data_IF_678729973164
#
_entry.id   IF_678729973164
#
_cell.length_a   1.000
_cell.length_b   1.000
_cell.length_c   1.000
_cell.angle_alpha   90.00
_cell.angle_beta   90.00
_cell.angle_gamma   90.00
#
_symmetry.space_group_name_H-M   'P 1'
#
loop_
_entity.id
_entity.type
_entity.pdbx_description
1 polymer ?
#
# COMPACT_ATOMS: atom_id res chain seq x y z
N UNK A 1 -20.71 -16.76 23.39
CA UNK A 1 -19.74 -17.17 22.86
C UNK A 1 -19.19 -18.11 23.62
N UNK A 2 -19.16 -19.16 24.08
CA UNK A 2 -18.66 -20.54 24.30
C UNK A 2 -19.55 -21.51 23.10
N UNK A 3 -20.75 -21.18 22.70
CA UNK A 3 -21.74 -21.97 21.58
C UNK A 3 -21.20 -21.66 20.25
N UNK A 4 -20.33 -20.28 20.30
CA UNK A 4 -20.17 -19.69 18.68
C UNK A 4 -18.65 -19.92 18.35
N UNK A 5 -17.83 -19.98 19.47
CA UNK A 5 -16.52 -20.61 19.32
C UNK A 5 -16.12 -21.87 20.27
N UNK A 6 -17.10 -22.51 20.34
CA UNK A 6 -16.39 -24.17 20.76
C UNK A 6 -15.03 -24.81 20.30
N UNK A 7 -15.04 -24.61 19.02
CA UNK A 7 -14.34 -25.48 18.39
C UNK A 7 -12.67 -24.19 18.76
N UNK A 8 -12.22 -22.98 19.12
CA UNK A 8 -11.10 -22.53 19.85
C UNK A 8 -10.45 -23.44 21.41
N UNK A 9 -11.07 -24.23 21.89
CA UNK A 9 -10.69 -24.83 22.65
C UNK A 9 -10.17 -24.11 23.89
N UNK A 10 -11.32 -22.58 24.38
CA UNK A 10 -11.42 -21.37 25.12
C UNK A 10 -12.79 -21.54 25.60
N UNK A 11 -12.67 -21.46 26.81
CA UNK A 11 -13.70 -21.37 27.69
C UNK A 11 -13.92 -19.79 28.11
N UNK A 12 -14.76 -19.26 27.50
CA UNK A 12 -15.74 -17.98 27.58
C UNK A 12 -16.23 -17.76 29.12
N UNK A 13 -15.71 -16.87 29.90
CA UNK A 13 -16.67 -16.65 31.38
C UNK A 13 -16.66 -15.52 31.49
N UNK A 14 -17.58 -14.61 32.84
CA UNK A 14 -17.99 -13.64 32.80
C UNK A 14 -16.73 -12.82 33.05
N UNK A 15 -15.66 -12.98 33.23
CA UNK A 15 -14.28 -12.61 33.62
C UNK A 15 -13.40 -12.42 32.33
N UNK A 16 -13.58 -12.95 31.28
CA UNK A 16 -13.38 -12.59 29.91
C UNK A 16 -13.09 -11.54 28.94
N UNK A 17 -11.92 -10.57 29.36
CA UNK A 17 -11.64 -9.41 28.16
C UNK A 17 -12.21 -9.53 27.36
N UNK A 18 -12.67 -8.23 27.07
CA UNK A 18 -13.24 -8.06 25.45
C UNK A 18 -12.77 -6.74 24.84
N UNK A 19 -12.36 -6.79 24.13
CA UNK A 19 -11.93 -4.80 23.78
C UNK A 19 -13.24 -4.73 22.84
N UNK A 20 -13.55 -3.58 22.99
CA UNK A 20 -14.86 -2.98 22.75
C UNK A 20 -14.14 -2.07 21.97
N UNK A 21 -14.29 -1.93 20.91
CA UNK A 21 -14.47 -0.52 19.57
C UNK A 21 -14.74 0.73 19.34
N UNK A 22 -16.26 0.39 19.71
CA UNK A 22 -17.51 1.23 19.94
C UNK A 22 -18.13 1.54 20.67
N UNK A 23 -17.58 1.52 22.32
CA UNK A 23 -18.38 1.77 23.51
C UNK A 23 -19.67 2.21 23.27
N UNK A 24 -19.66 3.53 22.67
CA UNK A 24 -20.71 4.57 22.54
C UNK A 24 -22.04 3.44 21.60
N UNK A 25 -21.85 2.93 20.59
CA UNK A 25 -22.49 2.27 20.07
C UNK A 25 -23.14 1.23 20.71
N UNK A 26 -22.52 0.47 21.28
CA UNK A 26 -22.83 -0.89 21.73
C UNK A 26 -24.09 -0.13 23.18
N UNK A 27 -23.55 0.81 23.98
CA UNK A 27 -24.07 1.72 24.86
C UNK A 27 -26.01 1.98 24.68
N UNK A 28 -25.51 2.56 23.48
CA UNK A 28 -27.06 3.05 22.72
C UNK A 28 -27.94 1.95 22.44
N UNK A 29 -27.42 0.87 21.42
CA UNK A 29 -27.74 -0.34 20.99
C UNK A 29 -28.47 -0.91 21.94
N UNK A 30 -28.01 -1.32 23.36
CA UNK A 30 -28.63 -2.20 24.30
C UNK A 30 -29.62 -1.30 24.36
N UNK A 31 -29.73 0.20 24.86
CA UNK A 31 -31.03 0.79 25.36
C UNK A 31 -32.07 1.02 24.50
N UNK A 32 -31.35 1.09 23.26
CA UNK A 32 -32.22 0.88 22.05
C UNK A 32 -33.19 -0.28 22.04
N UNK A 33 -32.36 -1.79 21.81
CA UNK A 33 -33.32 -2.66 21.93
C UNK A 33 -33.98 -3.28 23.08
N UNK A 34 -33.91 -2.61 24.30
CA UNK A 34 -34.57 -2.88 25.65
C UNK A 34 -35.89 -2.32 24.74
N UNK A 35 -36.16 -1.21 24.79
CA UNK A 35 -37.61 -0.41 24.24
C UNK A 35 -37.86 -0.78 23.03
N UNK A 36 -37.00 -0.43 22.08
CA UNK A 36 -37.52 -1.15 20.35
C UNK A 36 -38.71 -2.64 20.67
N UNK A 37 -37.36 -3.78 21.43
CA UNK A 37 -38.12 -5.05 21.44
C UNK A 37 -39.50 -4.82 22.52
N UNK A 38 -39.84 -4.19 23.39
CA UNK A 38 -41.19 -4.15 24.01
C UNK A 38 -42.31 -3.96 22.88
N UNK A 39 -42.31 -3.99 21.70
CA UNK A 39 -43.51 -3.31 21.09
C UNK A 39 -43.40 -4.91 20.20
N UNK A 40 -44.29 -5.69 19.86
CA UNK A 40 -44.41 -6.80 18.62
C UNK A 40 -44.22 -6.37 17.10
N UNK A 41 -44.37 -5.58 16.61
CA UNK A 41 -44.29 -4.87 15.44
C UNK A 41 -42.81 -4.20 15.07
N UNK A 42 -42.26 -4.03 16.17
CA UNK A 42 -40.80 -3.75 16.23
C UNK A 42 -40.03 -5.23 16.42
N UNK A 43 -40.28 -6.19 17.09
CA UNK A 43 -40.30 -7.40 16.55
C UNK A 43 -39.97 -8.13 15.51
N UNK A 44 -40.85 -7.65 15.09
CA UNK A 44 -41.12 -8.39 13.09
C UNK A 44 -40.48 -7.63 12.52
N UNK A 45 -40.29 -5.98 12.70
CA UNK A 45 -39.07 -5.45 11.87
C UNK A 45 -37.86 -5.65 12.21
N UNK A 46 -37.46 -6.22 13.40
CA UNK A 46 -35.59 -6.43 13.50
C UNK A 46 -36.02 -7.69 12.90
N UNK A 47 -36.86 -8.81 12.80
CA UNK A 47 -36.52 -9.68 12.03
C UNK A 47 -36.57 -10.26 10.91
N UNK A 48 -37.35 -9.07 10.06
CA UNK A 48 -37.06 -8.68 8.96
C UNK A 48 -36.00 -8.16 8.19
N UNK A 49 -35.38 -7.07 8.94
CA UNK A 49 -34.17 -6.53 8.90
C UNK A 49 -32.51 -7.69 8.85
N UNK A 50 -32.95 -8.91 10.02
CA UNK A 50 -31.95 -10.15 10.52
C UNK A 50 -31.98 -10.77 8.75
N UNK A 51 -33.08 -10.95 8.31
CA UNK A 51 -33.45 -11.80 7.34
C UNK A 51 -32.87 -11.26 6.19
N UNK A 52 -33.15 -9.60 6.06
CA UNK A 52 -32.71 -9.17 4.68
C UNK A 52 -31.26 -9.03 4.76
N UNK A 53 -30.38 -9.04 6.00
CA UNK A 53 -29.72 -9.08 6.06
C UNK A 53 -28.51 -10.17 5.54
N UNK A 54 -29.18 -11.57 5.94
CA UNK A 54 -28.90 -12.81 5.59
C UNK A 54 -29.04 -13.00 4.02
N UNK A 55 -30.51 -12.26 3.46
CA UNK A 55 -30.50 -12.05 2.14
C UNK A 55 -29.52 -11.39 1.25
N UNK A 56 -28.91 -10.34 1.72
CA UNK A 56 -27.79 -9.82 1.29
C UNK A 56 -26.00 -9.93 1.24
N UNK A 57 -26.21 -11.09 2.03
CA UNK A 57 -24.93 -11.71 2.10
C UNK A 57 -24.74 -13.08 0.86
N UNK A 58 -25.72 -13.53 1.08
CA UNK A 58 -25.86 -14.91 0.11
C UNK A 58 -26.61 -14.51 -1.24
N UNK A 59 -26.99 -13.61 -1.82
CA UNK A 59 -27.90 -13.32 -2.87
C UNK A 59 -26.54 -13.38 -4.28
N UNK A 60 -25.56 -13.69 -3.94
CA UNK A 60 -24.75 -13.95 -5.13
C UNK A 60 -24.39 -15.15 -4.93
N UNK A 61 -25.05 -15.81 -4.40
CA UNK A 61 -24.71 -17.32 -4.31
C UNK A 61 -25.95 -18.47 -4.59
N UNK A 62 -27.03 -17.29 -5.16
CA UNK A 62 -28.51 -17.83 -5.99
C UNK A 62 -28.53 -17.43 -7.31
N UNK A 63 -29.44 -18.26 -7.61
CA UNK A 63 -29.85 -18.06 -8.93
C UNK A 63 -29.60 -16.70 -9.75
N UNK A 64 -28.87 -16.21 -11.11
CA UNK A 64 -28.89 -15.04 -11.36
C UNK A 64 -29.93 -14.37 -11.81
N UNK A 65 -30.92 -14.27 -11.27
CA UNK A 65 -32.30 -13.64 -11.09
C UNK A 65 -32.15 -12.59 -9.33
N UNK A 66 -31.82 -13.53 -8.60
CA UNK A 66 -31.31 -13.00 -7.36
C UNK A 66 -29.60 -11.77 -7.39
N UNK A 67 -28.71 -12.31 -8.06
CA UNK A 67 -27.72 -11.64 -8.67
C UNK A 67 -28.13 -10.40 -9.33
N UNK A 68 -28.74 -9.90 -10.28
CA UNK A 68 -29.15 -9.10 -10.79
C UNK A 68 -30.02 -8.12 -9.80
N UNK A 69 -30.73 -8.63 -9.19
CA UNK A 69 -32.11 -7.66 -8.25
C UNK A 69 -30.85 -6.62 -7.74
N UNK A 70 -30.10 -7.40 -6.57
CA UNK A 70 -29.51 -6.98 -5.85
C UNK A 70 -28.49 -5.73 -6.62
N UNK A 71 -27.83 -6.03 -7.43
CA UNK A 71 -27.02 -5.80 -8.29
C UNK A 71 -27.69 -3.57 -9.02
N UNK A 72 -28.84 -4.30 -9.14
CA UNK A 72 -29.77 -2.59 -9.82
C UNK A 72 -29.75 -2.00 -8.49
N UNK A 73 -30.00 -2.21 -7.31
CA UNK A 73 -30.54 -1.42 -6.13
C UNK A 73 -28.91 -1.09 -5.61
N UNK A 74 -27.64 -1.73 -5.92
CA UNK A 74 -26.53 -1.22 -5.55
C UNK A 74 -25.60 -0.48 -6.31
N UNK A 75 -25.99 -1.01 -7.40
CA UNK A 75 -25.19 -0.01 -8.79
C UNK A 75 -25.67 1.60 -9.00
N UNK A 76 -25.88 2.38 -7.81
CA UNK A 76 -26.00 3.60 -7.96
C UNK A 76 -24.89 4.34 -8.48
N UNK A 77 -24.48 5.24 -9.75
CA UNK A 77 -23.54 5.27 -9.79
C UNK A 77 -22.38 4.90 -10.90
N UNK A 78 -22.69 3.84 -11.36
CA UNK A 78 -21.72 2.99 -12.38
C UNK A 78 -22.07 2.46 -13.63
N UNK A 79 -21.84 3.47 -14.53
CA UNK A 79 -22.51 3.05 -15.85
C UNK A 79 -21.77 2.28 -16.73
N UNK A 80 -20.64 1.54 -16.24
CA UNK A 80 -20.04 0.93 -16.27
C UNK A 80 -20.10 -0.77 -16.34
N UNK A 81 -20.42 -1.36 -17.13
CA UNK A 81 -21.08 -2.96 -17.06
C UNK A 81 -20.12 -3.39 -16.46
N UNK A 82 -19.75 -3.66 -14.83
CA UNK A 82 -19.40 -4.46 -14.55
C UNK A 82 -20.19 -5.39 -13.62
N UNK A 83 -20.87 -5.70 -14.85
CA UNK A 83 -21.92 -7.10 -14.84
C UNK A 83 -20.78 -8.66 -13.55
N UNK A 84 -21.47 -8.63 -12.69
CA UNK A 84 -21.06 -9.64 -12.31
C UNK A 84 -21.17 -10.90 -13.10
N UNK A 85 -19.95 -11.59 -13.68
CA UNK A 85 -20.30 -12.93 -14.41
C UNK A 85 -20.05 -14.01 -13.58
N UNK A 86 -20.12 -15.16 -14.04
CA UNK A 86 -20.08 -16.44 -13.76
C UNK A 86 -18.61 -16.69 -12.95
N UNK A 87 -17.87 -16.48 -13.92
CA UNK A 87 -16.21 -16.52 -13.45
C UNK A 87 -15.60 -15.44 -12.20
N UNK A 88 -16.56 -14.36 -12.30
CA UNK A 88 -15.67 -13.19 -11.42
C UNK A 88 -16.47 -13.43 -10.09
N UNK A 89 -17.72 -14.20 -9.92
CA UNK A 89 -18.06 -14.67 -8.54
C UNK A 89 -17.38 -16.04 -8.15
N UNK A 90 -17.18 -16.94 -9.47
CA UNK A 90 -16.55 -17.78 -8.56
C UNK A 90 -15.00 -17.91 -7.92
N UNK A 91 -14.54 -16.66 -8.90
CA UNK A 91 -12.94 -16.36 -8.02
C UNK A 91 -13.13 -15.25 -7.02
N UNK A 92 -14.29 -14.69 -7.21
CA UNK A 92 -14.43 -13.99 -5.04
C UNK A 92 -14.40 -15.22 -4.28
N UNK A 93 -15.18 -16.06 -4.50
CA UNK A 93 -15.56 -17.23 -3.62
C UNK A 93 -14.35 -18.24 -3.04
N UNK A 94 -13.49 -18.56 -4.11
CA UNK A 94 -12.01 -18.93 -3.98
C UNK A 94 -11.62 -18.43 -3.37
N UNK A 95 -11.55 -16.71 -3.29
CA UNK A 95 -10.76 -15.67 -2.53
C UNK A 95 -10.84 -16.07 -1.48
N UNK A 96 -12.10 -15.51 -1.47
CA UNK A 96 -12.40 -15.53 0.38
C UNK A 96 -12.51 -16.78 1.00
N UNK A 97 -12.61 -17.95 0.86
CA UNK A 97 -12.53 -19.13 1.72
C UNK A 97 -11.31 -20.10 1.01
N UNK A 98 -11.19 -20.00 0.17
CA UNK A 98 -9.62 -20.67 -0.65
C UNK A 98 -8.34 -20.02 -0.90
N UNK A 99 -8.22 -19.48 0.23
CA UNK A 99 -6.95 -18.22 -0.30
C UNK A 99 -5.63 -18.81 -0.12
N UNK A 100 -5.74 -19.64 1.10
CA UNK A 100 -4.29 -20.70 1.43
C UNK A 100 -3.79 -21.66 -0.12
N UNK A 101 -5.01 -22.05 -0.86
CA UNK A 101 -5.12 -22.90 -1.76
C UNK A 101 -4.67 -22.17 -2.68
N UNK A 102 -5.04 -20.56 -3.18
CA UNK A 102 -4.88 -19.88 -4.16
C UNK A 102 -3.49 -19.77 -4.14
N UNK A 103 -2.93 -19.22 -2.95
CA UNK A 103 -1.78 -18.68 -2.52
C UNK A 103 -0.59 -20.04 -2.92
N UNK A 104 -0.94 -21.23 -2.58
CA UNK A 104 0.15 -22.38 -2.87
C UNK A 104 0.13 -22.63 -4.43
N UNK A 105 -0.85 -22.60 -4.97
CA UNK A 105 -0.87 -22.62 -6.77
C UNK A 105 0.05 -21.90 -7.44
N UNK A 106 -0.59 -20.16 -6.62
CA UNK A 106 0.54 -19.21 -7.41
C UNK A 106 1.56 -19.43 -7.55
N UNK A 107 2.51 -19.64 -5.84
CA UNK A 107 3.97 -19.70 -5.55
C UNK A 107 4.60 -21.14 -6.51
N UNK A 108 4.02 -21.54 -6.46
CA UNK A 108 4.10 -23.03 -6.97
C UNK A 108 4.09 -23.05 -8.98
N UNK A 109 3.59 -21.79 -9.04
CA UNK A 109 3.46 -22.02 -10.97
C UNK A 109 4.36 -20.52 -11.03
N UNK A 110 3.93 -19.44 -10.14
CA UNK A 110 4.47 -17.86 -10.83
C UNK A 110 5.56 -17.95 -10.05
N UNK A 111 5.81 -18.10 -8.89
CA UNK A 111 7.04 -17.39 -8.27
C UNK A 111 8.30 -17.98 -8.07
N UNK A 112 9.39 -17.54 -8.59
CA UNK A 112 10.93 -18.32 -8.46
C UNK A 112 11.52 -17.53 -7.22
N UNK A 113 12.15 -18.54 -6.13
CA UNK A 113 12.56 -18.19 -5.22
C UNK A 113 13.96 -17.43 -4.70
N UNK A 114 14.36 -17.60 -6.33
CA UNK A 114 15.44 -16.45 -6.33
C UNK A 114 15.30 -14.97 -6.25
N UNK A 115 14.41 -14.48 -6.98
CA UNK A 115 13.26 -12.91 -6.57
C UNK A 115 13.24 -12.97 -5.15
N UNK A 116 12.45 -14.08 -4.85
CA UNK A 116 12.39 -13.63 -3.06
C UNK A 116 13.79 -13.17 -2.28
N UNK A 117 14.76 -14.04 -2.50
CA UNK A 117 16.20 -14.13 -1.65
C UNK A 117 16.73 -12.69 -1.80
N UNK A 118 16.30 -12.00 -3.43
CA UNK A 118 16.97 -10.63 -3.87
C UNK A 118 16.50 -9.38 -3.33
N UNK A 119 14.63 -10.03 -3.04
CA UNK A 119 13.87 -9.10 -2.53
C UNK A 119 14.52 -8.79 -1.08
N UNK A 120 14.81 -10.11 -0.11
CA UNK A 120 15.09 -10.18 1.17
C UNK A 120 16.38 -9.06 1.21
N UNK A 121 17.57 -9.26 0.04
CA UNK A 121 18.79 -8.37 0.44
C UNK A 121 18.75 -6.53 0.37
N UNK A 122 17.28 -6.15 -1.17
CA UNK A 122 16.93 -5.02 -1.06
C UNK A 122 16.66 -4.57 -0.08
N UNK A 123 15.51 -5.65 0.94
CA UNK A 123 15.12 -5.23 2.28
C UNK A 123 16.41 -4.58 3.31
N UNK A 124 16.78 -5.65 3.60
CA UNK A 124 18.45 -5.97 3.88
C UNK A 124 19.00 -3.90 3.77
N UNK A 125 19.35 -3.55 2.59
CA UNK A 125 20.05 -2.08 2.29
C UNK A 125 19.09 -1.30 2.65
N UNK A 126 17.90 -1.22 2.41
CA UNK A 126 16.67 -0.37 2.86
C UNK A 126 16.65 0.01 4.38
N UNK A 127 16.80 -1.09 5.03
CA UNK A 127 16.80 -1.28 6.62
C UNK A 127 18.09 -0.15 7.00
N UNK A 128 19.36 -0.60 6.23
CA UNK A 128 20.36 -0.36 6.76
C UNK A 128 20.75 1.08 6.20
N UNK A 129 20.11 1.60 5.44
CA UNK A 129 20.06 2.82 4.56
C UNK A 129 19.31 3.97 5.96
N UNK A 130 18.04 3.42 6.04
CA UNK A 130 17.03 4.03 7.15
C UNK A 130 17.95 4.42 7.99
N UNK A 131 18.41 2.90 8.85
CA UNK A 131 19.39 3.35 10.45
C UNK A 131 20.07 5.12 9.88
N UNK A 132 20.87 4.47 8.79
CA UNK A 132 22.04 5.72 8.49
C UNK A 132 21.29 7.25 8.32
N UNK A 133 19.89 7.20 7.82
CA UNK A 133 19.36 8.43 7.77
C UNK A 133 18.97 8.86 8.76
N UNK A 134 18.34 7.90 9.88
CA UNK A 134 18.23 8.30 11.28
C UNK A 134 19.37 8.77 12.04
N UNK A 135 20.46 8.56 11.86
CA UNK A 135 21.80 9.45 12.67
C UNK A 135 21.86 10.71 12.08
N UNK A 136 21.16 11.11 10.57
CA UNK A 136 21.02 12.40 10.37
C UNK A 136 20.01 13.34 10.34
N UNK A 137 19.38 12.69 10.77
CA UNK A 137 17.95 12.99 11.34
C UNK A 137 17.95 14.42 12.03
N UNK A 138 17.41 15.48 11.78
CA UNK A 138 17.44 16.71 12.44
C UNK A 138 16.02 16.73 13.13
N UNK A 139 14.69 15.80 12.92
CA UNK A 139 14.06 16.47 13.29
C UNK A 139 13.08 15.46 14.51
N UNK A 140 14.32 14.81 14.80
CA UNK A 140 13.96 13.55 16.34
C UNK A 140 15.25 13.83 17.13
N UNK A 141 14.81 14.11 18.50
CA UNK A 141 16.02 14.20 19.42
C UNK A 141 16.57 12.90 19.61
N UNK A 142 17.42 12.74 20.09
CA UNK A 142 18.77 11.74 20.25
C UNK A 142 17.33 10.01 20.99
N UNK A 143 16.90 10.74 21.92
CA UNK A 143 16.12 9.74 22.07
C UNK A 143 14.97 8.84 21.72
N UNK A 144 14.49 9.81 20.82
CA UNK A 144 13.55 9.48 19.42
C UNK A 144 13.90 8.65 18.70
N UNK A 145 15.66 9.01 18.32
CA UNK A 145 15.88 8.66 16.92
C UNK A 145 16.51 7.37 17.73
N UNK A 146 16.99 6.78 18.55
CA UNK A 146 17.18 5.12 19.23
C UNK A 146 16.28 4.48 19.38
N UNK A 147 15.11 4.91 19.56
CA UNK A 147 13.46 4.24 19.96
C UNK A 147 13.20 3.98 18.30
N UNK A 148 13.55 5.11 17.49
CA UNK A 148 13.12 4.53 15.91
C UNK A 148 13.76 3.05 15.18
N UNK A 149 15.26 3.58 15.52
CA UNK A 149 16.42 2.62 15.24
C UNK A 149 15.64 1.46 15.63
N UNK A 150 15.46 0.90 17.02
CA UNK A 150 15.08 -0.06 17.93
C UNK A 150 13.99 -0.49 17.39
N UNK A 151 12.71 -0.01 16.86
CA UNK A 151 11.90 -0.50 16.27
C UNK A 151 12.05 -1.03 15.43
N UNK A 152 12.85 0.01 14.14
CA UNK A 152 13.25 -0.74 12.97
C UNK A 152 14.04 -2.41 12.75
N UNK A 153 15.05 -2.13 13.74
CA UNK A 153 15.92 -3.09 14.13
C UNK A 153 14.71 -4.74 14.34
N UNK A 154 13.88 -3.86 15.41
CA UNK A 154 13.65 -5.47 15.93
C UNK A 154 11.87 -5.58 15.10
N UNK A 155 11.96 -5.13 13.36
CA UNK A 155 10.71 -5.37 12.97
C UNK A 155 10.83 -7.11 12.45
N UNK A 156 9.49 -7.43 12.00
CA UNK A 156 9.51 -8.92 11.12
C UNK A 156 9.86 -8.53 9.67
N UNK A 157 9.97 -8.53 8.65
CA UNK A 157 10.74 -8.66 7.29
C UNK A 157 10.03 -10.00 6.74
N UNK A 158 8.96 -9.73 5.65
CA UNK A 158 8.12 -11.30 5.12
C UNK A 158 7.96 -11.13 4.13
N UNK A 159 8.93 -10.94 3.28
CA UNK A 159 9.46 -10.71 1.62
C UNK A 159 9.19 -12.17 0.71
N UNK A 160 7.75 -12.05 -0.26
CA UNK A 160 7.60 -13.02 -1.35
C UNK A 160 6.55 -14.09 -0.40
N UNK A 161 6.71 -14.98 0.30
CA UNK A 161 5.95 -16.23 0.94
C UNK A 161 6.42 -16.72 1.78
N UNK A 162 5.29 -17.79 2.66
CA UNK A 162 5.63 -18.97 3.53
C UNK A 162 6.16 -19.66 2.86
N UNK A 163 7.04 -20.52 3.06
CA UNK A 163 7.34 -21.89 3.28
C UNK A 163 6.26 -22.63 3.46
N UNK A 164 5.29 -22.65 4.08
CA UNK A 164 4.12 -23.55 4.80
C UNK A 164 3.58 -23.58 3.40
N UNK A 165 3.22 -22.70 2.33
CA UNK A 165 2.17 -23.17 0.83
C UNK A 165 3.21 -23.76 0.21
N UNK A 166 4.20 -24.64 -0.04
CA UNK A 166 4.72 -25.43 -0.27
C UNK A 166 4.94 -26.62 0.48
N UNK A 167 3.97 -26.71 1.48
CA UNK A 167 3.72 -28.04 2.40
C UNK A 167 2.27 -28.46 2.00
N UNK A 168 2.36 -29.50 1.46
CA UNK A 168 1.05 -30.36 0.91
C UNK A 168 -0.29 -30.92 2.07
N UNK A 169 0.57 -31.23 2.88
CA UNK A 169 0.50 -31.28 4.51
C UNK A 169 -0.66 -30.63 5.11
N UNK A 170 0.33 -29.33 5.19
CA UNK A 170 -0.16 -27.69 5.83
C UNK A 170 -1.85 -27.54 4.95
N UNK A 171 -1.28 -27.63 3.94
CA UNK A 171 -3.07 -27.55 2.91
C UNK A 171 -4.06 -28.17 3.08
N UNK A 172 -3.66 -29.39 3.16
CA UNK A 172 -4.05 -30.44 3.69
C UNK A 172 -5.25 -29.91 5.46
N UNK A 173 -4.59 -29.64 6.13
CA UNK A 173 -5.19 -29.39 7.76
C UNK A 173 -6.25 -28.16 7.02
N UNK A 174 -5.93 -27.42 6.42
CA UNK A 174 -6.57 -26.59 6.17
C UNK A 174 -8.24 -27.23 5.29
N UNK A 175 -8.09 -27.33 4.21
CA UNK A 175 -9.48 -27.95 3.80
C UNK A 175 -10.06 -29.24 4.16
N UNK A 176 -8.88 -30.13 4.63
CA UNK A 176 -9.52 -31.84 4.53
C UNK A 176 -10.91 -32.23 5.11
N UNK A 177 -11.53 -31.43 6.11
CA UNK A 177 -12.41 -31.76 6.37
C UNK A 177 -13.78 -30.76 5.74
N UNK A 178 -13.44 -30.06 4.37
CA UNK A 178 -14.25 -29.38 3.50
C UNK A 178 -15.09 -30.64 2.84
N UNK A 179 -16.20 -30.82 2.33
CA UNK A 179 -16.49 -31.31 1.35
C UNK A 179 -17.34 -30.96 0.51
N UNK A 180 -17.10 -30.81 -0.58
CA UNK A 180 -17.32 -30.09 -1.95
C UNK A 180 -18.21 -31.28 -2.68
N UNK A 181 -19.12 -31.19 -3.82
CA UNK A 181 -19.57 -31.78 -4.56
C UNK A 181 -20.42 -30.77 -5.57
N UNK A 182 -19.83 -31.52 -7.13
CA UNK A 182 -19.68 -30.73 -8.18
C UNK A 182 -20.94 -29.82 -8.99
N UNK A 183 -21.95 -30.36 -8.14
CA UNK A 183 -23.27 -29.70 -8.44
C UNK A 183 -24.60 -29.30 -7.09
N UNK A 184 -23.86 -28.67 -6.18
CA UNK A 184 -24.12 -28.18 -5.02
C UNK A 184 -23.73 -27.24 -4.92
N UNK A 185 -23.71 -26.19 -5.64
CA UNK A 185 -22.78 -24.68 -5.45
C UNK A 185 -23.11 -24.18 -4.12
N UNK A 186 -24.69 -23.77 -3.58
CA UNK A 186 -25.14 -23.23 -1.95
C UNK A 186 -24.36 -23.81 -1.32
N UNK A 187 -24.30 -25.08 -1.13
CA UNK A 187 -23.83 -26.69 -0.36
C UNK A 187 -22.27 -26.44 -0.20
N UNK A 188 -21.70 -26.09 -1.17
CA UNK A 188 -20.53 -26.09 -1.53
C UNK A 188 -19.79 -24.62 -0.57
N UNK A 189 -20.46 -23.74 -0.74
CA UNK A 189 -20.48 -22.57 -0.22
C UNK A 189 -20.52 -22.27 1.52
N UNK A 190 -21.54 -22.96 1.87
CA UNK A 190 -21.92 -23.19 2.81
C UNK A 190 -21.04 -24.32 3.82
N UNK A 191 -20.29 -25.27 3.40
CA UNK A 191 -19.49 -25.86 3.87
C UNK A 191 -17.75 -25.02 3.43
N UNK A 192 -18.01 -24.68 3.02
CA UNK A 192 -16.43 -23.45 3.32
C UNK A 192 -16.40 -22.55 4.48
N UNK A 193 -17.84 -21.95 4.73
CA UNK A 193 -18.17 -21.20 5.96
C UNK A 193 -16.97 -22.01 6.89
N UNK A 194 -16.48 -22.76 7.33
CA UNK A 194 -16.14 -23.92 8.10
C UNK A 194 -14.64 -24.04 8.32
N UNK A 195 -14.29 -23.17 6.99
CA UNK A 195 -12.62 -22.52 6.83
C UNK A 195 -12.32 -21.32 7.96
N UNK A 196 -12.78 -20.04 7.60
CA UNK A 196 -13.91 -19.16 8.45
C UNK A 196 -14.01 -19.22 9.71
N UNK A 197 -14.82 -20.18 10.23
CA UNK A 197 -14.40 -20.68 11.84
C UNK A 197 -13.13 -20.59 12.45
N UNK A 198 -12.68 -21.97 11.59
CA UNK A 198 -11.31 -22.57 11.89
C UNK A 198 -10.76 -21.29 12.23
N UNK A 199 -10.18 -20.80 11.41
CA UNK A 199 -9.05 -19.46 11.52
C UNK A 199 -9.68 -18.61 12.34
N UNK A 200 -10.53 -17.88 12.61
CA UNK A 200 -11.43 -17.32 13.65
C UNK A 200 -10.71 -17.98 14.81
N UNK A 201 -11.33 -19.44 15.51
CA UNK A 201 -11.15 -20.45 16.64
C UNK A 201 -9.70 -20.25 16.57
N UNK A 202 -8.52 -20.74 15.39
CA UNK A 202 -7.16 -20.56 15.44
C UNK A 202 -6.30 -19.36 16.08
N UNK A 203 -6.95 -18.04 15.74
CA UNK A 203 -6.71 -16.79 16.09
C UNK A 203 -6.63 -16.78 17.72
N UNK A 204 -8.02 -17.24 18.38
CA UNK A 204 -8.02 -17.04 19.35
C UNK A 204 -7.06 -18.35 20.41
N UNK A 205 -6.67 -19.57 19.46
CA UNK A 205 -6.33 -20.51 20.34
C UNK A 205 -4.86 -20.04 20.59
N UNK A 206 -4.01 -19.37 19.13
CA UNK A 206 -2.51 -18.71 19.53
C UNK A 206 -3.04 -17.15 19.15
N UNK A 207 -3.24 -16.54 20.02
CA UNK A 207 -3.10 -14.82 20.08
C UNK A 207 -2.03 -14.48 19.41
N UNK A 208 -1.74 -13.84 18.42
CA UNK A 208 -0.72 -13.09 17.96
C UNK A 208 0.78 -13.98 17.20
N UNK A 209 -0.24 -15.06 16.83
CA UNK A 209 1.23 -15.95 15.40
C UNK A 209 1.29 -15.29 14.33
N UNK A 210 2.78 -14.51 14.96
CA UNK A 210 3.17 -13.65 13.33
C UNK A 210 3.96 -14.59 12.55
N UNK A 211 3.62 -16.23 12.26
CA UNK A 211 3.77 -17.15 11.40
C UNK A 211 3.14 -16.79 10.17
N UNK A 212 1.53 -16.36 10.41
CA UNK A 212 0.72 -16.02 9.63
C UNK A 212 0.70 -14.67 8.45
N UNK A 213 0.17 -15.16 7.24
CA UNK A 213 0.22 -13.91 6.06
C UNK A 213 -1.25 -13.28 6.43
N UNK A 214 -1.28 -11.58 6.72
CA UNK A 214 -2.61 -10.98 6.29
C UNK A 214 -2.84 -11.04 4.54
N UNK A 215 -1.86 -10.79 4.21
CA UNK A 215 -2.12 -10.76 2.32
C UNK A 215 -2.06 -12.05 1.41
N UNK A 216 -2.57 -11.76 0.26
CA UNK A 216 -3.00 -13.16 -0.15
C UNK A 216 -1.06 -12.89 -1.07
N UNK A 217 -0.61 -13.44 -1.23
CA UNK A 217 0.59 -13.69 -1.94
C UNK A 217 0.67 -13.04 -3.26
N UNK A 218 -0.15 -13.21 -4.48
CA UNK A 218 -0.60 -12.85 -5.26
C UNK A 218 -1.39 -11.95 -5.60
N UNK A 219 -1.50 -11.20 -4.51
CA UNK A 219 -2.23 -9.41 -4.96
C UNK A 219 -0.91 -8.79 -4.76
N UNK A 220 0.09 -7.69 -5.23
CA UNK A 220 1.15 -7.10 -5.41
C UNK A 220 0.76 -5.63 -4.25
N UNK A 221 1.20 -6.13 -2.80
CA UNK A 221 1.13 -5.07 -1.52
C UNK A 221 2.17 -4.93 -1.29
N UNK A 222 2.93 -4.04 -0.58
CA UNK A 222 3.76 -3.85 0.08
C UNK A 222 3.43 -2.67 1.92
N UNK A 223 3.16 -3.86 3.22
CA UNK A 223 2.58 -2.67 3.41
C UNK A 223 3.79 -2.87 5.02
N UNK A 224 4.06 -1.95 5.82
CA UNK A 224 4.08 -2.17 7.23
C UNK A 224 2.60 -2.01 8.47
N UNK A 225 2.75 -3.24 9.12
CA UNK A 225 1.64 -3.21 9.54
C UNK A 225 2.08 -2.73 11.54
N UNK A 226 1.74 -2.05 11.60
CA UNK A 226 2.05 -1.35 13.14
C UNK A 226 1.79 -1.97 14.18
N UNK A 227 0.54 -2.99 14.50
CA UNK A 227 0.17 -3.49 15.76
C UNK A 227 0.89 -4.73 15.67
N UNK A 228 1.43 -5.30 14.59
CA UNK A 228 2.67 -6.11 14.64
C UNK A 228 4.60 -5.80 14.73
N UNK A 229 4.43 -4.52 14.13
CA UNK A 229 6.02 -3.96 13.91
C UNK A 229 6.50 -5.28 12.95
N UNK A 230 5.53 -5.04 11.25
CA UNK A 230 5.85 -6.25 10.92
C UNK A 230 5.68 -5.58 9.17
N UNK A 231 6.67 -6.02 8.36
CA UNK A 231 6.59 -5.57 6.99
C UNK A 231 6.74 -6.92 5.95
N UNK A 232 5.59 -6.65 5.40
CA UNK A 232 5.04 -7.75 4.51
C UNK A 232 5.04 -7.13 3.19
N UNK A 233 6.10 -7.94 2.19
CA UNK A 233 5.93 -7.48 0.23
C UNK A 233 5.54 -9.09 -0.04
N UNK A 234 4.36 -9.06 -0.71
CA UNK A 234 4.23 -10.45 -1.20
C UNK A 234 4.72 -10.59 -2.50
N UNK A 235 4.42 -11.83 -3.10
CA UNK A 235 5.14 -12.70 -4.12
C UNK A 235 4.92 -11.84 -5.00
N UNK A 236 3.54 -11.37 -5.53
CA UNK A 236 3.18 -10.62 -6.93
C UNK A 236 3.85 -9.46 -6.87
N UNK A 237 4.74 -8.91 -5.68
CA UNK A 237 5.51 -7.48 -5.86
C UNK A 237 7.10 -8.22 -6.49
N UNK A 238 7.25 -9.12 -6.31
CA UNK A 238 8.36 -9.90 -6.76
C UNK A 238 8.23 -9.92 -8.50
N UNK A 239 7.78 -9.41 -9.44
CA UNK A 239 7.30 -9.90 -10.81
C UNK A 239 7.39 -8.36 -11.56
N UNK A 240 7.42 -8.63 -12.72
CA UNK A 240 7.35 -7.30 -13.43
C UNK A 240 6.29 -6.77 -13.45
N UNK A 241 6.21 -5.46 -13.25
CA UNK A 241 7.26 -4.24 -13.19
C UNK A 241 7.23 -3.68 -12.49
N UNK A 242 7.05 -4.42 -11.49
CA UNK A 242 7.98 -3.81 -9.85
C UNK A 242 8.82 -4.43 -9.64
N UNK A 243 9.26 -5.98 -10.10
CA UNK A 243 10.96 -6.45 -9.96
C UNK A 243 10.98 -7.22 -11.08
N UNK A 244 12.63 -6.75 -11.21
CA UNK A 244 13.02 -7.58 -12.88
C UNK A 244 14.55 -8.16 -12.09
N UNK A 245 14.52 -9.82 -12.23
CA UNK A 245 15.91 -10.28 -11.58
C UNK A 245 16.69 -9.99 -13.04
N UNK A 246 16.77 -10.38 -14.09
CA UNK A 246 17.57 -9.48 -15.61
C UNK A 246 17.61 -8.50 -15.54
N UNK A 247 17.04 -7.22 -14.92
CA UNK A 247 17.06 -6.19 -15.44
C UNK A 247 17.85 -5.12 -14.17
N UNK A 248 18.56 -3.99 -14.62
CA UNK A 248 19.36 -3.56 -13.72
C UNK A 248 19.03 -3.17 -12.45
N UNK A 249 19.80 -2.87 -11.37
CA UNK A 249 19.40 -2.88 -10.10
C UNK A 249 18.78 -1.75 -9.62
N UNK A 250 19.36 -0.45 -10.30
CA UNK A 250 18.38 0.48 -10.23
C UNK A 250 17.16 0.44 -10.41
N UNK A 251 16.56 -0.10 -11.45
CA UNK A 251 15.11 -0.59 -11.83
C UNK A 251 14.10 -1.27 -10.23
N UNK A 252 14.93 -1.81 -9.62
CA UNK A 252 14.47 -2.78 -8.67
C UNK A 252 14.18 -1.70 -7.46
N UNK A 253 15.34 -0.79 -7.45
CA UNK A 253 15.45 0.19 -6.24
C UNK A 253 14.38 1.04 -6.52
N UNK A 254 14.22 1.78 -7.73
CA UNK A 254 13.02 2.38 -7.82
C UNK A 254 11.47 2.02 -7.81
N UNK A 255 11.78 1.05 -7.93
CA UNK A 255 10.23 -0.03 -7.55
C UNK A 255 10.02 -0.04 -6.51
N UNK A 256 10.35 -1.65 -6.44
CA UNK A 256 10.38 -2.58 -4.99
C UNK A 256 11.16 -1.59 -3.81
N UNK A 257 12.27 -1.44 -3.78
CA UNK A 257 13.24 -0.65 -3.29
C UNK A 257 12.82 1.01 -2.65
N UNK A 258 11.57 1.08 -3.27
CA UNK A 258 10.48 2.77 -2.88
C UNK A 258 9.37 2.14 -2.50
N UNK A 259 8.40 0.61 -2.52
CA UNK A 259 7.56 0.45 -1.59
C UNK A 259 8.38 -0.05 -0.28
N UNK A 260 9.27 -0.80 -0.35
CA UNK A 260 9.70 -0.99 0.62
C UNK A 260 10.12 -0.01 2.07
N UNK A 261 10.55 0.71 1.09
CA UNK A 261 11.02 2.10 2.20
C UNK A 261 9.97 3.01 2.64
N UNK A 262 9.25 3.04 1.59
CA UNK A 262 7.98 4.38 1.96
C UNK A 262 7.31 3.52 3.26
N UNK A 263 6.81 2.34 3.18
CA UNK A 263 6.11 1.31 4.30
C UNK A 263 7.15 1.37 5.76
N UNK A 264 8.33 0.94 5.53
CA UNK A 264 9.47 1.45 6.48
C UNK A 264 9.30 2.56 6.98
N UNK A 265 9.18 3.49 6.30
CA UNK A 265 8.97 5.35 7.48
C UNK A 265 7.71 5.14 7.86
N UNK A 266 6.68 3.85 7.79
CA UNK A 266 5.33 4.19 8.09
C UNK A 266 5.55 3.40 9.87
N UNK A 267 6.43 2.65 9.85
CA UNK A 267 7.18 2.53 11.65
C UNK A 267 6.93 3.56 11.79
N UNK A 268 7.23 4.77 11.96
CA UNK A 268 8.32 5.49 12.73
C UNK A 268 7.67 7.03 12.18
N UNK A 269 6.73 7.09 11.69
CA UNK A 269 5.66 8.46 11.17
C UNK A 269 4.83 8.41 12.33
N UNK A 270 4.32 9.75 12.28
CA UNK A 270 3.15 10.07 12.96
C UNK A 270 1.68 8.92 13.61
N UNK A 271 1.63 7.26 12.53
CA UNK A 271 0.94 6.77 12.87
C UNK A 271 1.65 5.40 13.51
N UNK A 272 3.11 5.26 13.18
CA UNK A 272 3.75 4.41 13.46
C UNK A 272 4.50 4.54 14.95
N UNK A 273 4.17 5.74 15.64
CA UNK A 273 4.51 7.05 17.02
C UNK A 273 3.47 6.13 18.19
N UNK A 274 2.54 5.90 17.49
CA UNK A 274 0.83 5.79 18.40
C UNK A 274 1.30 3.90 18.87
N UNK A 275 2.52 3.06 18.07
CA UNK A 275 2.50 1.56 18.66
C UNK A 275 3.86 1.82 19.07
N UNK A 276 4.25 0.81 20.12
CA UNK A 276 5.27 0.63 20.64
C UNK A 276 5.99 -0.53 19.71
N UNK A 277 6.98 -1.40 20.22
CA UNK A 277 7.55 -2.18 19.44
C UNK A 277 6.54 -4.01 19.99
N UNK A 278 5.86 -3.81 21.07
CA UNK A 278 5.45 -4.36 21.48
C UNK A 278 4.18 -5.33 21.05
N UNK A 279 3.63 -3.92 20.09
CA UNK A 279 2.07 -3.72 19.37
C UNK A 279 1.11 -2.82 20.63
N UNK A 280 1.47 -3.05 21.43
CA UNK A 280 0.68 -1.88 22.24
C UNK A 280 0.66 -0.26 21.46
N UNK A 281 -0.57 -0.14 21.51
CA UNK A 281 -1.35 1.40 21.36
C UNK A 281 -1.66 2.16 22.59
N UNK A 282 -0.11 3.22 22.83
CA UNK A 282 -0.49 3.89 24.35
C UNK A 282 -0.55 5.18 24.17
N UNK A 283 -0.53 5.65 22.58
CA UNK A 283 -0.85 7.03 22.62
C UNK A 283 1.17 7.72 21.70
N UNK A 284 1.70 8.51 21.60
CA UNK A 284 2.84 9.03 21.52
C UNK A 284 3.71 8.50 22.16
N UNK A 285 5.43 7.73 21.40
CA UNK A 285 6.30 7.70 21.97
C UNK A 285 7.52 8.63 22.00
N UNK A 286 6.82 9.91 20.84
CA UNK A 286 7.89 10.54 20.60
C UNK A 286 7.42 11.73 21.50
N UNK A 287 8.71 12.44 21.94
CA UNK A 287 8.68 13.65 22.86
C UNK A 287 8.24 14.87 22.08
N UNK A 288 7.30 15.72 23.00
CA UNK A 288 7.24 16.93 22.11
C UNK A 288 7.51 17.63 21.27
N UNK A 289 9.02 17.60 21.65
CA UNK A 289 10.00 18.66 20.62
C UNK A 289 10.19 18.18 19.29
N UNK A 290 9.87 16.38 19.15
CA UNK A 290 9.85 15.50 18.03
C UNK A 290 8.61 15.81 17.37
N UNK A 291 7.91 15.64 18.13
CA UNK A 291 6.23 15.88 18.03
C UNK A 291 5.47 17.58 17.26
N UNK A 292 6.44 18.47 17.75
CA UNK A 292 6.32 19.81 16.99
C UNK A 292 7.39 19.98 15.85
N UNK A 293 8.48 19.19 15.80
CA UNK A 293 9.75 19.18 14.43
C UNK A 293 8.80 18.54 13.54
N UNK A 294 7.98 17.36 13.81
CA UNK A 294 6.98 16.51 12.78
C UNK A 294 6.10 17.34 12.33
N UNK A 295 5.49 18.39 13.06
CA UNK A 295 4.13 18.74 12.23
C UNK A 295 4.14 19.95 11.52
N UNK A 296 5.84 20.65 12.06
CA UNK A 296 6.43 21.91 11.35
C UNK A 296 6.94 21.27 9.65
N UNK A 297 6.73 20.35 9.38
CA UNK A 297 7.38 19.37 8.05
C UNK A 297 6.24 19.28 7.40
N UNK A 298 5.32 18.53 8.31
CA UNK A 298 3.89 18.56 7.84
C UNK A 298 3.14 19.47 7.12
N UNK A 299 3.34 20.21 8.00
CA UNK A 299 2.70 21.63 7.21
C UNK A 299 3.60 21.98 6.30
N UNK A 300 4.52 22.07 5.85
CA UNK A 300 4.99 22.45 5.01
C UNK A 300 4.60 21.53 3.32
N UNK A 301 4.66 20.09 3.68
CA UNK A 301 4.27 19.02 3.08
C UNK A 301 2.71 19.66 2.78
N UNK A 302 1.70 19.90 3.58
CA UNK A 302 0.58 20.50 3.25
C UNK A 302 0.13 21.53 2.38
N UNK A 303 1.59 22.67 3.03
CA UNK A 303 1.01 23.71 2.28
C UNK A 303 1.67 23.57 0.42
N UNK A 304 2.50 23.29 -0.17
CA UNK A 304 3.04 22.26 -0.87
C UNK A 304 1.88 21.92 -1.90
N UNK A 305 0.83 21.41 -1.52
CA UNK A 305 -0.53 20.67 -2.35
C UNK A 305 -1.64 21.19 -1.62
N UNK A 306 -2.28 22.27 -0.89
CA UNK A 306 -3.27 22.12 -0.46
C UNK A 306 -4.56 22.90 -1.38
N UNK A 307 -3.60 23.57 -2.62
CA UNK A 307 -4.50 24.20 -3.78
C UNK A 307 -4.93 23.26 -4.84
N UNK A 308 -3.80 22.09 -4.91
CA UNK A 308 -4.72 21.17 -6.04
C UNK A 308 -5.75 20.72 -6.30
N UNK A 309 -5.91 20.76 -7.12
CA UNK A 309 -7.06 20.06 -7.86
C UNK A 309 -6.84 19.23 -8.38
N UNK A 310 -7.57 17.97 -8.40
CA UNK A 310 -7.57 16.63 -8.69
C UNK A 310 -8.65 15.97 -9.62
N UNK A 311 -8.51 15.11 -10.72
CA UNK A 311 -9.89 15.61 -12.01
C UNK A 311 -9.39 16.17 -12.90
N UNK A 312 -10.39 16.18 -13.92
CA UNK A 312 -11.40 15.44 -13.82
C UNK A 312 -11.47 14.29 -13.52
N UNK A 313 -12.45 13.97 -12.66
CA UNK A 313 -12.76 12.63 -12.80
C UNK A 313 -13.98 11.84 -14.14
N UNK A 314 -13.95 10.68 -14.54
CA UNK A 314 -14.66 10.41 -15.45
C UNK A 314 -15.89 9.49 -14.86
N UNK A 315 -17.24 10.22 -14.42
CA UNK A 315 -18.44 9.72 -13.10
C UNK A 315 -19.61 9.40 -14.57
N UNK A 316 -19.61 9.30 -15.50
CA UNK A 316 -20.71 8.74 -16.72
C UNK A 316 -20.60 10.49 -17.57
N UNK A 317 -21.47 11.40 -17.16
CA UNK A 317 -22.11 12.55 -17.63
C UNK A 317 -21.17 13.80 -16.75
N UNK A 318 -20.54 13.56 -15.84
CA UNK A 318 -20.07 14.70 -15.08
C UNK A 318 -18.63 14.39 -15.00
N UNK A 319 -18.09 15.37 -14.89
CA UNK A 319 -16.79 15.43 -14.98
C UNK A 319 -16.23 16.08 -13.67
N UNK A 320 -16.32 16.04 -12.26
CA UNK A 320 -16.40 16.47 -11.43
C UNK A 320 -14.74 16.62 -10.83
N UNK A 321 -14.12 17.79 -10.40
CA UNK A 321 -13.04 18.49 -9.94
C UNK A 321 -13.02 18.09 -8.37
N UNK A 322 -12.10 17.61 -7.96
CA UNK A 322 -11.79 16.96 -5.98
C UNK A 322 -10.93 18.51 -5.99
N UNK A 323 -10.89 19.48 -5.06
CA UNK A 323 -10.30 20.30 -4.35
C UNK A 323 -9.57 19.73 -3.08
N UNK A 324 -8.28 19.33 -2.71
CA UNK A 324 -7.39 18.74 -2.04
C UNK A 324 -7.45 19.47 -0.81
N UNK A 325 -7.79 20.52 -0.61
CA UNK A 325 -7.20 21.57 0.43
C UNK A 325 -7.83 20.94 2.14
N UNK A 326 -9.21 20.50 1.73
CA UNK A 326 -9.70 19.75 3.23
C UNK A 326 -9.07 18.08 3.48
N UNK A 327 -8.17 18.06 2.72
CA UNK A 327 -7.79 16.81 3.60
C UNK A 327 -6.20 16.64 3.14
N UNK A 328 -5.78 17.86 2.34
CA UNK A 328 -4.25 17.72 2.35
C UNK A 328 -3.21 17.94 3.85
N UNK A 329 -3.82 18.35 4.65
CA UNK A 329 -3.01 17.75 6.02
C UNK A 329 -3.38 16.32 6.43
N UNK A 330 -4.14 15.62 6.22
CA UNK A 330 -4.66 14.04 6.17
C UNK A 330 -3.47 13.66 5.30
N UNK A 331 -3.42 13.91 3.89
CA UNK A 331 -2.54 13.23 3.08
C UNK A 331 -1.05 13.41 3.10
N UNK A 332 -0.32 14.37 3.66
CA UNK A 332 0.71 14.83 3.95
C UNK A 332 1.76 13.94 4.57
N UNK A 333 1.37 13.16 5.53
CA UNK A 333 2.04 11.92 6.08
C UNK A 333 2.20 10.86 5.12
N UNK A 334 1.44 10.66 4.70
CA UNK A 334 1.40 9.19 3.23
C UNK A 334 2.54 9.87 2.40
N UNK A 335 2.36 11.40 2.08
CA UNK A 335 3.39 11.82 1.06
C UNK A 335 4.92 11.54 1.45
N UNK A 336 4.85 12.25 2.57
CA UNK A 336 5.88 12.25 3.40
C UNK A 336 6.88 10.90 3.34
N UNK A 337 5.71 9.70 4.10
CA UNK A 337 6.67 8.26 3.75
C UNK A 337 6.62 7.97 2.65
N UNK A 338 6.10 8.80 1.44
CA UNK A 338 6.65 8.17 -0.58
C UNK A 338 7.44 9.04 -0.57
N UNK A 339 8.06 10.34 -0.22
CA UNK A 339 9.21 10.58 -0.46
C UNK A 339 10.12 10.84 -0.11
N UNK A 340 10.04 10.17 1.69
CA UNK A 340 11.45 9.99 2.43
C UNK A 340 11.71 8.29 1.93
N UNK A 341 10.62 7.39 1.43
CA UNK A 341 10.53 5.78 0.87
C UNK A 341 11.65 6.12 -0.51
N UNK A 342 11.36 7.10 -0.97
CA UNK A 342 12.07 7.18 -2.49
C UNK A 342 13.33 7.29 -2.61
N UNK A 343 13.57 8.66 -1.66
CA UNK A 343 14.97 9.22 -1.52
C UNK A 343 15.96 8.14 -0.62
N UNK A 344 15.30 7.26 0.40
CA UNK A 344 15.79 6.07 1.05
C UNK A 344 16.40 4.70 -0.08
N UNK A 345 15.47 4.51 -1.12
CA UNK A 345 15.93 3.73 -1.88
C UNK A 345 17.33 4.29 -2.73
N UNK A 346 16.84 5.41 -3.31
CA UNK A 346 17.81 5.95 -4.16
C UNK A 346 19.23 5.87 -3.34
N UNK A 347 19.64 6.33 -1.90
CA UNK A 347 20.68 6.31 -1.48
C UNK A 347 21.16 5.07 -1.24
N UNK A 348 20.38 4.04 -0.97
CA UNK A 348 20.67 2.75 -0.60
C UNK A 348 21.18 2.14 -2.24
N UNK A 349 20.70 2.59 -3.09
CA UNK A 349 20.80 2.38 -4.60
C UNK A 349 22.39 2.43 -4.64
N UNK A 350 22.92 3.95 -4.51
CA UNK A 350 23.95 4.54 -4.99
C UNK A 350 25.25 4.08 -4.10
N UNK A 351 24.68 3.71 -2.46
CA UNK A 351 25.68 2.71 -1.67
C UNK A 351 26.26 1.37 -2.69
N UNK A 352 25.67 0.70 -3.16
CA UNK A 352 25.87 -0.30 -3.74
C UNK A 352 26.73 -0.23 -4.92
N UNK A 353 26.33 1.04 -5.53
CA UNK A 353 26.98 1.10 -7.15
C UNK A 353 28.43 1.48 -6.71
N UNK A 354 28.48 2.25 -5.42
CA UNK A 354 29.72 2.45 -4.52
C UNK A 354 30.84 1.50 -4.23
N UNK A 355 30.07 0.46 -3.42
CA UNK A 355 30.41 -1.26 -3.18
C UNK A 355 31.26 -1.43 -4.21
N UNK A 356 30.06 -1.53 -5.10
CA UNK A 356 30.90 -2.15 -5.96
C UNK A 356 31.69 -1.72 -7.25
N UNK A 357 32.32 -0.56 -7.16
CA UNK A 357 32.93 0.03 -7.89
C UNK A 357 34.64 0.34 -7.04
N UNK A 358 34.09 -0.13 -5.27
CA UNK A 358 35.52 -0.56 -4.49
C UNK A 358 35.78 -1.74 -4.87
N UNK A 359 35.14 -2.69 -5.07
CA UNK A 359 35.37 -4.28 -5.27
C UNK A 359 36.42 -4.71 -6.36
N UNK A 360 35.57 -4.02 -7.63
CA UNK A 360 36.24 -3.72 -9.09
C UNK A 360 37.52 -3.03 -8.71
N UNK A 361 37.93 -2.21 -7.86
CA UNK A 361 39.21 -1.77 -7.47
C UNK A 361 40.21 -2.58 -6.85
N UNK A 362 39.85 -3.42 -6.02
CA UNK A 362 40.20 -4.19 -5.32
C UNK A 362 40.89 -5.85 -6.44
N UNK A 363 39.56 -6.05 -7.07
CA UNK A 363 39.68 -7.29 -8.11
C UNK A 363 40.88 -6.75 -9.08
N UNK A 364 40.77 -5.40 -9.61
CA UNK A 364 42.20 -4.82 -10.60
C UNK A 364 43.54 -4.79 -9.34
N UNK A 365 43.44 -4.42 -8.45
CA UNK A 365 44.51 -4.36 -7.86
C UNK A 365 44.97 -5.90 -7.33
N UNK A 366 44.31 -6.34 -7.19
CA UNK A 366 44.68 -8.46 -7.02
C UNK A 366 45.19 -8.66 -8.45
N UNK A 367 44.56 -8.16 -9.17
CA UNK A 367 45.38 -8.82 -10.77
C UNK A 367 46.53 -8.00 -11.11
N UNK A 368 46.94 -7.16 -10.90
CA UNK A 368 47.64 -6.15 -10.88
C UNK A 368 48.87 -6.33 -10.44
N UNK A 369 49.11 -7.23 -9.91
CA UNK A 369 50.79 -7.93 -9.55
C UNK A 369 51.63 -8.17 -10.62
N UNK A 370 51.48 -7.59 -11.73
CA UNK A 370 52.36 -7.37 -13.19
C UNK A 370 52.42 -6.24 -13.30
N UNK A 371 53.91 -5.62 -13.27
CA UNK A 371 53.94 -4.26 -13.99
C UNK A 371 53.80 -3.99 -15.07
N UNK A 372 53.29 -2.73 -15.26
CA UNK A 372 53.66 -2.03 -16.65
C UNK A 372 52.89 -0.47 -16.06
N UNK A 373 53.51 0.42 -16.60
CA UNK A 373 53.00 2.19 -16.26
C UNK A 373 52.82 2.25 -17.31
N UNK A 374 51.23 2.90 -17.52
CA UNK A 374 50.96 3.49 -18.11
C UNK A 374 49.50 4.29 -17.53
N UNK A 375 49.60 5.88 -17.37
CA UNK A 375 48.91 6.96 -16.81
C UNK A 375 47.51 6.49 -17.94
N UNK A 376 46.40 6.93 -17.21
CA UNK A 376 44.91 7.09 -18.01
C UNK A 376 44.84 8.22 -16.96
N UNK A 377 44.51 8.76 -17.49
CA UNK A 377 43.56 10.41 -16.95
C UNK A 377 42.52 9.83 -17.37
N UNK A 378 41.49 9.56 -16.19
CA UNK A 378 39.95 9.59 -16.54
C UNK A 378 38.94 10.92 -16.40
N UNK A 379 39.43 12.18 -17.53
CA UNK A 379 38.83 12.79 -17.02
C UNK A 379 37.16 13.03 -17.59
N UNK A 380 36.62 12.40 -16.77
CA UNK A 380 35.10 12.53 -17.17
C UNK A 380 34.06 13.33 -15.89
N UNK A 381 34.12 14.50 -15.82
CA UNK A 381 32.95 15.32 -15.14
C UNK A 381 31.73 15.41 -15.95
N UNK A 382 30.58 14.64 -15.29
CA UNK A 382 29.46 14.06 -15.76
C UNK A 382 29.01 15.65 -15.08
N UNK A 383 28.61 16.72 -15.19
CA UNK A 383 27.17 17.59 -14.80
C UNK A 383 26.23 16.81 -15.11
N UNK A 384 26.12 16.53 -14.00
CA UNK A 384 24.56 16.13 -13.82
C UNK A 384 23.38 16.68 -13.64
N UNK A 385 23.17 17.53 -15.26
CA UNK A 385 22.40 18.48 -15.45
C UNK A 385 20.79 17.90 -14.74
N UNK A 386 19.81 18.04 -14.14
CA UNK A 386 18.75 17.59 -13.32
C UNK A 386 17.55 17.40 -14.42
N UNK A 387 17.41 16.08 -14.91
CA UNK A 387 16.47 15.48 -15.39
C UNK A 387 15.75 14.56 -14.80
N UNK A 388 14.82 14.40 -13.64
CA UNK A 388 14.03 13.93 -12.95
C UNK A 388 12.88 14.06 -13.75
N UNK A 389 12.99 12.78 -14.57
CA UNK A 389 11.51 12.22 -15.53
C UNK A 389 10.24 12.08 -14.22
N UNK A 390 9.38 12.55 -14.71
CA UNK A 390 8.04 13.12 -13.43
C UNK A 390 7.33 11.57 -12.67
N UNK A 391 8.25 11.08 -11.72
CA UNK A 391 6.91 10.03 -11.03
C UNK A 391 5.70 11.12 -11.08
N UNK A 392 4.90 10.01 -11.69
CA UNK A 392 3.27 10.19 -11.54
C UNK A 392 2.64 9.12 -10.35
N UNK A 393 2.40 9.45 -8.68
CA UNK A 393 2.00 8.56 -8.26
C UNK A 393 0.52 8.20 -8.24
N UNK A 394 -0.10 7.08 -8.53
CA UNK A 394 -1.75 6.71 -8.35
C UNK A 394 -1.87 6.37 -7.30
N UNK A 395 -3.40 7.66 -6.83
CA UNK A 395 -4.45 7.63 -5.37
C UNK A 395 -5.03 6.30 -5.56
N UNK A 396 -5.14 5.29 -5.07
CA UNK A 396 -5.91 4.32 -5.18
C UNK A 396 -7.64 4.41 -5.04
N UNK A 397 -7.79 5.23 -4.25
CA UNK A 397 -9.32 6.06 -3.67
C UNK A 397 -9.61 6.82 -4.75
N UNK A 398 -9.21 7.61 -5.19
CA UNK A 398 -9.20 8.87 -5.78
C UNK A 398 -9.14 8.77 -7.59
N UNK A 399 -8.53 7.57 -8.21
CA UNK A 399 -8.44 7.30 -9.32
C UNK A 399 -7.50 8.47 -10.20
N UNK A 400 -6.42 9.16 -9.19
CA UNK A 400 -5.90 10.89 -9.69
C UNK A 400 -4.03 10.07 -9.56
N UNK A 401 -3.64 10.66 -10.60
CA UNK A 401 -2.04 11.24 -10.60
C UNK A 401 -1.84 12.07 -9.85
N UNK A 402 -0.63 12.03 -8.37
CA UNK A 402 0.25 13.42 -8.05
C UNK A 402 1.33 13.62 -8.15
N UNK A 403 2.21 14.43 -8.55
CA UNK A 403 3.28 14.90 -8.76
C UNK A 403 4.04 15.41 -7.75
N UNK A 404 5.19 14.06 -7.19
CA UNK A 404 6.31 14.47 -6.27
C UNK A 404 6.90 15.61 -6.54
N UNK A 405 7.39 16.49 -7.41
CA UNK A 405 7.84 17.61 -7.69
C UNK A 405 7.98 18.89 -6.45
N UNK A 406 7.03 18.94 -6.23
CA UNK A 406 7.14 20.12 -5.16
C UNK A 406 7.30 19.80 -3.67
N UNK A 407 7.33 18.17 -3.29
CA UNK A 407 7.54 17.60 -2.38
C UNK A 407 9.23 17.40 -1.87
N UNK A 408 10.32 17.94 -2.95
CA UNK A 408 11.82 17.90 -2.53
C UNK A 408 12.21 19.53 -2.28
N UNK A 409 11.42 20.21 -2.68
CA UNK A 409 11.69 21.56 -1.89
C UNK A 409 11.45 22.19 -1.26
N UNK A 410 11.33 21.01 -0.08
CA UNK A 410 11.13 21.54 1.47
C UNK A 410 12.43 21.77 1.86
N UNK A 411 12.93 22.86 2.07
CA UNK A 411 13.93 23.19 3.18
C UNK A 411 13.37 23.55 4.29
N UNK A 412 13.63 23.34 5.45
CA UNK A 412 13.08 23.72 6.74
C UNK A 412 13.95 25.49 6.83
N UNK A 413 12.71 26.36 7.20
CA UNK A 413 13.92 27.76 6.80
C UNK A 413 13.95 27.70 8.63
N UNK A 414 15.02 28.18 8.96
CA UNK A 414 15.29 28.82 10.04
C UNK A 414 15.03 30.09 9.91
N UNK A 415 14.23 30.50 11.18
CA UNK A 415 14.23 31.82 11.75
C UNK A 415 14.22 32.96 10.84
N UNK A 416 13.18 34.00 10.53
CA UNK A 416 13.34 35.28 10.60
C UNK A 416 12.23 35.79 11.22
N UNK A 417 11.96 36.74 12.23
CA UNK A 417 11.02 38.12 12.70
C UNK A 417 10.86 38.87 11.75
N UNK A 418 9.97 39.32 12.07
CA UNK A 418 8.76 40.22 11.24
C UNK A 418 9.27 41.64 11.00
N UNK A 419 8.92 42.02 9.61
CA UNK A 419 9.08 43.24 9.38
C UNK A 419 7.97 44.05 8.25
N UNK A 420 7.28 44.79 8.47
CA UNK A 420 6.21 45.20 7.55
C UNK A 420 6.60 45.91 6.27
N UNK A 421 5.70 45.99 5.27
CA UNK A 421 5.68 47.32 4.56
C UNK A 421 5.74 46.70 3.06
N UNK A 422 4.65 47.24 2.22
CA UNK A 422 4.14 47.63 0.86
C UNK A 422 4.61 47.03 -0.52
N UNK A 423 3.36 46.82 -1.54
CA UNK A 423 3.63 46.84 -2.74
C UNK A 423 4.29 47.70 -3.71
N UNK A 424 3.89 47.30 -5.20
CA UNK A 424 4.49 46.89 -6.36
C UNK A 424 5.16 47.93 -7.37
N UNK A 425 5.61 46.79 -8.27
CA UNK A 425 5.75 46.89 -9.61
C UNK A 425 6.70 46.72 -10.67
N UNK A 426 7.13 46.45 -11.56
CA UNK A 426 7.72 46.42 -13.20
C UNK A 426 8.91 45.65 -13.26
N UNK A 427 8.96 44.76 -14.71
CA UNK A 427 10.03 45.00 -15.43
C UNK A 427 10.59 43.15 -15.52
N UNK A 428 9.59 43.12 -16.77
CA UNK A 428 9.83 42.22 -17.85
C UNK A 428 10.17 42.73 -18.95
N UNK A 429 11.16 41.89 -19.97
CA UNK A 429 11.66 42.03 -21.53
C UNK A 429 11.90 40.44 -21.70
N UNK A 430 11.92 40.22 -22.99
CA UNK A 430 11.96 38.91 -23.37
C UNK A 430 13.31 38.82 -24.37
N UNK A 431 14.19 38.19 -24.15
CA UNK A 431 15.37 37.44 -25.32
C UNK A 431 14.85 36.40 -26.00
N UNK A 432 14.88 36.87 -27.54
CA UNK A 432 15.01 36.44 -28.67
C UNK A 432 16.07 35.91 -28.97
N UNK A 433 16.32 34.48 -29.32
CA UNK A 433 17.30 34.07 -30.30
C UNK A 433 17.80 32.59 -30.41
N UNK A 434 17.21 31.77 -31.28
CA UNK A 434 17.33 30.98 -32.09
C UNK A 434 16.38 30.25 -32.85
N UNK A 435 16.79 29.97 -34.00
CA UNK A 435 15.76 29.23 -35.52
C UNK A 435 16.06 27.92 -35.64
N UNK A 436 14.80 27.17 -36.60
CA UNK A 436 15.08 25.87 -36.38
C UNK A 436 15.88 25.42 -37.69
N UNK A 437 15.56 24.08 -37.40
CA UNK A 437 16.27 23.01 -38.20
C UNK A 437 15.14 22.23 -38.58
N UNK A 438 14.27 22.16 -39.58
CA UNK A 438 13.76 21.29 -40.78
C UNK A 438 14.59 20.18 -42.10
N UNK A 439 14.32 19.21 -41.54
CA UNK A 439 14.37 18.22 -42.71
C UNK A 439 14.57 16.78 -42.31
N UNK A 440 13.40 16.51 -42.76
CA UNK A 440 12.56 14.44 -43.76
C UNK A 440 11.28 14.64 -43.55
N UNK A 441 10.96 14.20 -44.37
CA UNK A 441 9.45 14.01 -45.21
C UNK A 441 8.58 12.67 -44.80
N UNK A 442 7.47 13.02 -44.98
CA UNK A 442 6.18 12.13 -44.48
C UNK A 442 6.33 11.16 -45.50
N UNK A 443 5.67 9.71 -45.34
CA UNK A 443 5.25 8.36 -46.01
C UNK A 443 3.50 8.98 -45.64
N UNK A 444 2.83 9.34 -46.73
CA UNK A 444 1.44 9.49 -46.84
C UNK A 444 1.07 7.55 -47.28
N UNK A 445 -0.15 7.72 -47.07
CA UNK A 445 -1.14 6.09 -47.79
C UNK A 445 -1.66 6.09 -47.00
N UNK A 446 -3.32 6.17 -46.86
CA UNK A 446 -4.19 5.96 -47.45
C UNK A 446 -5.68 7.28 -47.66
N UNK A 447 -6.58 7.30 -48.39
CA UNK A 447 -7.28 9.08 -48.53
C UNK A 447 -8.30 8.32 -47.64
N UNK A 448 -8.98 9.40 -47.41
CA UNK A 448 -10.65 9.87 -46.84
C UNK A 448 -12.10 9.65 -47.56
N UNK A 449 -12.92 8.91 -46.58
CA UNK A 449 -13.96 9.24 -47.41
C UNK A 449 -15.03 10.45 -46.50
N UNK A 450 -15.28 11.17 -47.44
CA UNK A 450 -16.31 12.17 -47.13
C UNK A 450 -17.68 11.52 -46.32
N UNK A 451 -18.81 12.73 -45.81
CA UNK A 451 -18.97 13.74 -45.44
C UNK A 451 -20.61 13.48 -45.51
N UNK A 452 -20.88 14.41 -44.34
CA UNK A 452 -22.46 14.73 -44.09
C UNK A 452 -22.86 16.15 -43.20
N UNK A 453 -23.09 16.48 -43.05
CA UNK A 453 -23.72 18.02 -42.39
C UNK A 453 -24.49 17.49 -40.65
N UNK A 454 -24.34 18.52 -39.97
CA UNK A 454 -25.15 18.95 -38.93
C UNK A 454 -26.46 19.57 -39.32
N UNK A 455 -27.40 19.54 -38.59
CA UNK A 455 -28.24 21.13 -38.55
C UNK A 455 -29.85 20.65 -38.15
N UNK A 456 -30.09 20.67 -36.71
CA UNK A 456 -31.53 21.31 -37.01
C UNK A 456 -32.59 20.26 -36.84
N UNK A 457 -33.46 19.72 -35.93
CA UNK A 457 -34.66 19.17 -35.95
C UNK A 457 -34.74 18.63 -34.67
#
# INVERSE_FOLDING_TARGET
>A
MNKLLNDSGRTFTADTKIAVIHPAYFSELGSFLSDYLSNEQNKRKLHNYILFTILEVYHKELSWEYVKVLEQVTSFGDEDESTSSPNSNCMTVLQLYMQDALNALFVKKFVDVRNKNEGDAITTKIVDQMKESLDKATWLTPEDKQASKTKIENSLYKIGFSNLLLNTTYIESIYGKVNITSNRYFENVISLHAITRKSMSDQLKFPGDRSLWFYSVYFPVVEYYNPWSELMATAAVLQSPLFDHKGPVYYNFGSLGTMLASELVNAINEYGNQYKLDGSHYGSWWSNETTQRYNQIKDCVDEAQRNEILGPFNLGNISPTVNISRYSKYYATILLSRAAGLRLSYLAEHHIEAEHHIEAEHHIEAEHHIEAKQHIEAEHHIEAEHHIEVLSLYVPDLDGTFNLHNIFICKPSMSKNPGNGSQPLCGAQPLCGAQPLCGAQPLCGAQPLCGAQPLCG
#
